data_IF_713136881174
#
_entry.id   IF_713136881174
#
_cell.length_a   1.000
_cell.length_b   1.000
_cell.length_c   1.000
_cell.angle_alpha   90.00
_cell.angle_beta   90.00
_cell.angle_gamma   90.00
#
_symmetry.space_group_name_H-M   'P 1'
#
loop_
_entity.id
_entity.type
_entity.pdbx_description
1 polymer ?
#
# COMPACT_ATOMS: atom_id res chain seq x y z
N UNK A 1 27.41 -10.71 10.95
CA UNK A 1 26.31 -10.19 12.04
C UNK A 1 25.43 -10.30 11.13
N UNK A 2 23.76 -11.17 12.10
CA UNK A 2 22.82 -11.72 11.33
C UNK A 2 22.38 -10.95 10.51
N UNK A 3 21.67 -10.06 9.76
CA UNK A 3 21.25 -9.62 8.20
C UNK A 3 19.68 -9.14 8.67
N UNK A 4 18.88 -9.09 9.87
CA UNK A 4 17.83 -9.62 10.10
C UNK A 4 16.70 -8.51 9.44
N UNK A 5 16.10 -9.07 8.58
CA UNK A 5 15.02 -8.18 7.76
C UNK A 5 14.17 -8.61 8.95
N UNK A 6 13.53 -7.02 8.84
CA UNK A 6 12.49 -6.66 10.06
C UNK A 6 11.19 -7.24 9.47
N UNK A 7 10.78 -8.25 9.88
CA UNK A 7 9.25 -8.29 9.11
C UNK A 7 8.25 -7.52 9.52
N UNK A 8 7.20 -7.33 8.66
CA UNK A 8 6.08 -6.60 8.99
C UNK A 8 5.54 -7.20 10.25
N UNK A 9 4.89 -5.95 11.29
CA UNK A 9 4.19 -6.74 12.42
C UNK A 9 2.94 -7.16 11.41
N UNK A 10 2.00 -7.80 13.11
CA UNK A 10 0.87 -8.30 12.42
C UNK A 10 -0.13 -7.02 12.23
N UNK A 11 0.19 -5.85 13.01
CA UNK A 11 -0.40 -4.99 12.20
C UNK A 11 -0.47 -4.26 11.52
N UNK A 12 1.00 -4.61 11.08
CA UNK A 12 1.27 -3.66 9.44
C UNK A 12 1.18 -4.33 8.28
N UNK A 13 0.61 -6.27 8.44
CA UNK A 13 0.25 -6.93 7.97
C UNK A 13 -1.59 -6.88 7.83
N UNK A 14 -1.84 -6.14 8.68
CA UNK A 14 -3.40 -5.81 8.91
C UNK A 14 -4.24 -4.31 7.92
N UNK A 15 -2.94 -3.43 8.36
CA UNK A 15 -3.06 -2.54 7.13
C UNK A 15 -2.93 -2.66 6.04
N UNK A 16 -1.80 -3.30 5.23
CA UNK A 16 -1.82 -3.66 4.17
C UNK A 16 -3.28 -4.57 3.35
N UNK A 17 -3.84 -5.54 4.43
CA UNK A 17 -4.89 -5.91 3.97
C UNK A 17 -5.57 -5.20 3.50
N UNK A 18 -6.13 -3.95 4.58
CA UNK A 18 -7.37 -3.38 4.82
C UNK A 18 -6.85 -2.25 3.67
N UNK A 19 -5.46 -1.69 3.33
CA UNK A 19 -4.94 -1.16 2.22
C UNK A 19 -5.42 -1.29 0.67
N UNK A 20 -5.46 -2.91 0.20
CA UNK A 20 -5.48 -3.57 -0.71
C UNK A 20 -7.03 -3.61 -0.80
N UNK A 21 -8.23 -4.06 0.53
CA UNK A 21 -9.21 -3.68 0.12
C UNK A 21 -9.95 -2.50 -0.23
N UNK A 22 -9.46 -1.59 0.17
CA UNK A 22 -9.61 -0.10 0.01
C UNK A 22 -9.35 0.25 -1.41
N UNK A 23 -8.11 -0.09 -2.07
CA UNK A 23 -7.96 -0.03 -3.76
C UNK A 23 -9.42 -0.64 -4.64
N UNK A 24 -9.57 -2.05 -4.08
CA UNK A 24 -10.57 -2.92 -4.67
C UNK A 24 -11.88 -2.29 -4.63
N UNK A 25 -12.09 -1.97 -3.34
CA UNK A 25 -13.87 -1.17 -2.68
C UNK A 25 -13.81 0.03 -3.82
N UNK A 26 -12.72 0.71 -3.95
CA UNK A 26 -12.69 2.10 -4.65
C UNK A 26 -13.04 2.19 -5.65
N UNK A 27 -12.24 0.84 -6.43
CA UNK A 27 -12.24 0.53 -8.35
C UNK A 27 -13.63 -0.04 -8.53
N UNK A 28 -14.01 -0.63 -7.63
CA UNK A 28 -15.44 -1.42 -7.79
C UNK A 28 -16.79 -0.43 -7.60
N UNK A 29 -16.57 0.51 -6.85
CA UNK A 29 -17.42 1.84 -6.44
C UNK A 29 -17.39 2.99 -7.70
N UNK A 30 -16.46 2.69 -8.69
CA UNK A 30 -15.91 3.69 -9.91
C UNK A 30 -15.00 5.34 -9.16
N UNK A 31 -14.58 4.47 -8.01
CA UNK A 31 -14.13 6.54 -7.04
C UNK A 31 -12.99 6.46 -7.84
N UNK A 32 -12.45 5.36 -8.12
CA UNK A 32 -11.09 5.58 -9.19
C UNK A 32 -11.06 4.42 -9.87
N UNK A 33 -10.39 5.09 -11.26
CA UNK A 33 -10.18 4.02 -12.93
C UNK A 33 -9.20 2.84 -12.36
N UNK A 34 -9.08 2.24 -13.34
CA UNK A 34 -8.33 0.87 -13.36
C UNK A 34 -6.82 1.26 -12.86
N UNK A 35 -6.43 2.43 -13.68
CA UNK A 35 -5.51 2.76 -13.97
C UNK A 35 -4.97 3.55 -12.60
N UNK A 36 -5.75 4.59 -12.15
CA UNK A 36 -5.08 4.20 -10.50
C UNK A 36 -4.52 3.87 -9.43
N UNK A 37 -6.18 3.05 -9.69
CA UNK A 37 -5.67 1.30 -8.51
C UNK A 37 -4.37 0.80 -8.92
N UNK A 38 -4.50 0.56 -10.03
CA UNK A 38 -2.84 0.02 -10.68
C UNK A 38 -1.20 1.07 -10.67
N UNK A 39 -1.66 2.00 -9.78
CA UNK A 39 -0.70 3.19 -9.82
C UNK A 39 -0.34 3.20 -8.27
N UNK A 40 -1.57 3.18 -7.22
CA UNK A 40 -1.44 2.87 -5.88
C UNK A 40 -0.62 1.28 -5.27
N UNK A 41 -0.95 0.81 -6.33
CA UNK A 41 -0.39 -0.74 -6.28
C UNK A 41 0.90 -0.56 -6.65
N UNK A 42 1.40 -0.21 -7.61
CA UNK A 42 2.75 -0.23 -7.96
C UNK A 42 3.56 1.03 -7.06
N UNK A 43 3.17 1.75 -6.95
CA UNK A 43 4.09 2.34 -6.32
C UNK A 43 4.15 2.15 -4.60
N UNK A 44 3.22 1.22 -3.70
CA UNK A 44 4.12 0.29 -2.47
C UNK A 44 5.05 -0.87 -3.37
N UNK A 45 4.66 -1.05 -4.48
CA UNK A 45 5.45 -2.21 -4.76
C UNK A 45 7.12 -1.95 -5.25
N UNK A 46 6.77 -0.52 -5.55
CA UNK A 46 8.00 0.12 -5.92
C UNK A 46 8.88 0.81 -4.89
N UNK A 47 8.48 0.73 -3.96
CA UNK A 47 8.83 1.05 -2.48
C UNK A 47 9.38 0.27 -1.73
N UNK A 48 8.65 -0.87 -1.82
CA UNK A 48 9.26 -2.24 -1.32
C UNK A 48 10.74 -3.07 -1.56
N UNK A 49 10.72 -2.69 -3.24
CA UNK A 49 11.71 -3.65 -4.11
C UNK A 49 12.97 -2.59 -3.64
N UNK A 50 12.94 -0.98 -3.65
CA UNK A 50 14.00 -0.59 -3.19
C UNK A 50 14.52 -0.44 -1.60
N UNK A 51 13.76 -1.27 -0.99
CA UNK A 51 13.93 -1.60 0.45
C UNK A 51 13.31 -0.24 1.54
N UNK A 52 12.52 0.52 0.64
CA UNK A 52 11.99 1.65 1.80
C UNK A 52 10.65 1.17 2.24
N UNK A 53 10.56 0.21 3.05
CA UNK A 53 9.45 -0.42 3.82
C UNK A 53 9.26 0.36 5.03
N UNK A 54 9.61 0.92 5.49
CA UNK A 54 8.69 2.09 6.04
C UNK A 54 7.95 3.36 5.54
N UNK A 55 8.07 3.31 4.52
CA UNK A 55 7.15 4.30 3.26
C UNK A 55 5.50 3.20 3.44
N UNK A 56 6.33 2.41 2.76
CA UNK A 56 5.03 1.43 2.32
C UNK A 56 4.30 0.67 3.38
N UNK A 57 4.50 1.25 4.62
CA UNK A 57 4.13 0.81 5.91
C UNK A 57 3.16 2.18 6.24
N UNK A 58 3.60 2.89 6.21
CA UNK A 58 3.02 4.51 6.32
C UNK A 58 1.55 4.42 4.86
N UNK A 59 1.44 3.68 3.91
CA UNK A 59 1.30 4.01 3.34
C UNK A 59 -0.27 3.25 3.33
N UNK A 60 0.05 2.28 3.77
CA UNK A 60 -0.89 1.50 4.44
C UNK A 60 -2.04 1.89 6.11
N UNK A 61 -1.50 2.26 6.87
CA UNK A 61 -1.75 3.04 7.67
C UNK A 61 -2.59 4.67 6.79
N UNK A 62 -2.61 5.11 5.91
CA UNK A 62 -3.12 6.15 4.86
C UNK A 62 -3.94 5.42 4.40
N UNK A 63 -4.25 4.76 3.97
CA UNK A 63 -5.17 3.60 3.31
C UNK A 63 -6.01 5.12 2.11
N UNK A 64 -7.03 5.20 2.02
CA UNK A 64 -7.72 6.06 1.08
C UNK A 64 -7.35 7.43 0.95
N UNK A 65 -6.36 7.65 1.94
CA UNK A 65 -6.23 8.79 2.01
C UNK A 65 -4.62 8.78 0.86
N UNK A 66 -3.92 8.06 0.74
CA UNK A 66 -2.72 7.79 -0.21
C UNK A 66 -3.49 7.72 -1.72
N UNK A 67 -4.51 6.46 -1.76
CA UNK A 67 -5.06 5.92 -3.05
C UNK A 67 -5.49 7.53 -4.05
N UNK A 68 -6.21 8.45 -3.02
CA UNK A 68 -6.63 9.69 -3.50
C UNK A 68 -5.33 10.94 -3.94
N UNK A 69 -3.88 10.44 -2.97
CA UNK A 69 -2.90 11.35 -3.56
C UNK A 69 -2.92 10.78 -4.57
N UNK A 70 -2.45 10.00 -5.55
CA UNK A 70 -1.90 9.44 -5.81
C UNK A 70 -2.49 9.67 -7.68
N UNK A 71 -3.74 10.24 -7.74
CA UNK A 71 -4.50 11.02 -8.88
C UNK A 71 -3.42 12.28 -9.41
#
# INVERSE_FOLDING_TARGET
>A
MSNGKANLSTSDHKNMDAFLGYVLDDYKAGEITKEEAVGALAHVMAALDIGNTAEAVNWFKQGRKFIRSTR
#
